data_IF_796358727223
#
_entry.id   IF_796358727223
#
_cell.length_a   1.000
_cell.length_b   1.000
_cell.length_c   1.000
_cell.angle_alpha   90.00
_cell.angle_beta   90.00
_cell.angle_gamma   90.00
#
_symmetry.space_group_name_H-M   'P 1'
#
loop_
_entity.id
_entity.type
_entity.pdbx_description
1 polymer ?
#
# COMPACT_ATOMS: atom_id res chain seq x y z
N UNK A 1 -12.40 7.98 14.65
CA UNK A 1 -12.78 6.87 14.67
C UNK A 1 -13.24 6.79 13.12
N UNK A 2 -13.01 5.30 12.23
CA UNK A 2 -14.26 5.69 11.06
C UNK A 2 -15.12 4.95 11.22
N UNK A 3 -16.77 5.40 10.70
CA UNK A 3 -17.78 4.55 10.66
C UNK A 3 -17.50 3.35 10.51
N UNK A 4 -18.17 2.59 11.24
CA UNK A 4 -18.14 0.83 11.10
C UNK A 4 -19.41 0.96 9.99
N UNK A 5 -18.71 0.01 8.78
CA UNK A 5 -19.35 0.26 7.87
C UNK A 5 -18.68 0.68 6.72
N UNK A 6 -17.83 1.70 6.55
CA UNK A 6 -17.21 2.11 5.53
C UNK A 6 -16.14 0.94 5.27
N UNK A 7 -16.14 0.20 4.15
CA UNK A 7 -15.84 -0.93 3.32
C UNK A 7 -14.67 0.14 2.61
N UNK A 8 -13.84 0.39 2.29
CA UNK A 8 -12.77 1.36 1.97
C UNK A 8 -12.16 0.83 0.35
N UNK A 9 -11.78 0.98 -0.38
CA UNK A 9 -11.68 0.64 -1.41
C UNK A 9 -10.01 0.49 -2.13
N UNK A 10 -9.14 0.62 -0.47
CA UNK A 10 -7.68 0.48 -0.40
C UNK A 10 -7.67 -0.30 0.75
N UNK A 11 -5.84 -0.48 0.70
CA UNK A 11 -5.18 -1.12 1.74
C UNK A 11 -4.70 0.08 2.31
N UNK A 12 -4.32 0.04 3.41
CA UNK A 12 -3.14 0.59 4.15
C UNK A 12 -2.61 0.43 4.73
N UNK A 13 -1.19 0.19 4.39
CA UNK A 13 0.32 -0.86 4.47
C UNK A 13 1.16 -0.24 4.76
N UNK A 14 1.81 -1.32 5.89
CA UNK A 14 3.01 -0.80 6.40
C UNK A 14 3.54 -2.03 6.55
N UNK A 15 5.08 -1.62 6.90
CA UNK A 15 6.11 -3.08 6.94
C UNK A 15 6.99 -2.93 8.10
N UNK A 16 7.49 -4.26 8.89
CA UNK A 16 8.08 -3.87 10.76
C UNK A 16 9.53 -3.51 9.32
N UNK A 17 10.21 -3.54 8.57
CA UNK A 17 11.44 -3.49 7.79
C UNK A 17 11.58 -2.19 7.12
N UNK A 18 9.97 -1.82 6.43
CA UNK A 18 10.61 -1.01 5.39
C UNK A 18 9.79 0.37 6.30
N UNK A 19 10.66 1.96 5.52
CA UNK A 19 9.53 2.85 5.50
C UNK A 19 8.60 3.29 4.37
N UNK A 20 7.42 4.16 4.43
CA UNK A 20 6.56 4.27 3.55
C UNK A 20 7.02 4.60 2.45
N UNK A 21 8.34 5.00 2.61
CA UNK A 21 9.38 6.13 1.56
C UNK A 21 9.93 4.86 0.52
N UNK A 22 10.50 4.11 1.34
CA UNK A 22 11.00 2.34 0.50
C UNK A 22 9.57 1.69 0.19
N UNK A 23 8.56 1.55 0.43
CA UNK A 23 7.52 0.46 0.11
C UNK A 23 7.23 1.16 -1.48
N UNK A 24 6.58 2.55 -1.40
CA UNK A 24 6.05 3.15 -2.13
C UNK A 24 7.50 3.41 -3.68
N UNK A 25 8.57 2.97 -3.50
CA UNK A 25 9.69 2.69 -4.62
C UNK A 25 9.93 2.07 -4.93
N UNK A 26 9.78 0.92 -4.01
CA UNK A 26 9.51 -0.70 -4.39
C UNK A 26 8.03 -0.87 -5.54
N UNK A 27 6.96 -0.75 -4.89
CA UNK A 27 6.19 -0.76 -5.24
C UNK A 27 5.85 -0.20 -6.73
N UNK A 28 6.29 1.22 -6.99
CA UNK A 28 6.54 2.05 -8.74
C UNK A 28 7.48 1.07 -9.02
N UNK A 29 8.50 0.09 -8.64
CA UNK A 29 9.37 -0.63 -9.76
C UNK A 29 8.52 -1.65 -10.35
N UNK A 30 7.48 -2.16 -9.82
CA UNK A 30 6.01 -3.17 -10.17
C UNK A 30 5.43 -2.41 -11.12
N UNK A 31 5.25 -0.94 -11.48
CA UNK A 31 4.34 0.12 -12.16
C UNK A 31 2.72 0.36 -11.12
N UNK A 32 3.58 -0.17 -9.48
CA UNK A 32 2.26 0.31 -8.72
C UNK A 32 2.63 1.14 -8.16
N UNK A 33 1.31 2.10 -8.24
CA UNK A 33 1.77 3.77 -7.47
C UNK A 33 0.93 3.70 -6.31
N UNK A 34 1.23 4.06 -5.14
CA UNK A 34 0.64 4.34 -4.25
C UNK A 34 0.13 5.68 -3.79
N UNK A 35 -0.51 5.87 -2.56
CA UNK A 35 -0.32 7.09 -1.95
C UNK A 35 1.01 7.24 -0.52
N UNK A 36 1.62 8.61 -0.42
CA UNK A 36 2.27 8.32 0.73
C UNK A 36 1.59 8.33 2.08
N UNK A 37 2.01 7.94 3.04
CA UNK A 37 0.93 8.18 4.26
C UNK A 37 1.00 9.25 5.10
N UNK A 38 2.19 10.53 5.05
CA UNK A 38 2.43 10.72 5.34
C UNK A 38 1.31 12.32 5.50
N UNK A 39 1.07 12.49 4.30
CA UNK A 39 -0.64 13.59 4.54
C UNK A 39 -1.56 13.13 5.43
N UNK A 40 -1.53 11.72 6.03
CA UNK A 40 -2.69 11.38 6.89
C UNK A 40 -2.10 11.22 8.17
N UNK A 41 -0.60 11.72 8.58
CA UNK A 41 0.15 11.91 9.36
C UNK A 41 0.84 10.02 10.04
N UNK A 42 0.96 9.77 9.13
CA UNK A 42 1.57 8.22 9.40
C UNK A 42 2.74 7.83 8.01
N UNK A 43 4.01 8.42 8.10
CA UNK A 43 5.40 8.23 7.42
C UNK A 43 5.71 6.64 6.92
N UNK A 44 5.46 5.78 7.44
CA UNK A 44 5.67 4.55 8.20
C UNK A 44 4.67 3.32 6.87
N UNK A 45 3.93 3.95 6.52
CA UNK A 45 2.89 3.37 5.52
C UNK A 45 2.55 4.36 4.10
N UNK A 46 1.84 3.47 3.45
CA UNK A 46 1.13 3.70 1.84
C UNK A 46 -0.13 3.29 2.01
N UNK A 47 -0.67 4.14 1.02
CA UNK A 47 -2.63 3.85 0.98
C UNK A 47 -2.38 3.03 -0.46
N UNK A 48 -2.74 2.10 -0.91
CA UNK A 48 -2.99 1.30 -1.93
C UNK A 48 -3.92 1.46 -2.32
N UNK A 49 -5.26 2.14 -3.90
CA UNK A 49 -6.60 1.30 -4.10
C UNK A 49 -7.07 0.86 -4.97
N UNK A 50 -7.29 0.11 -4.45
CA UNK A 50 -7.87 -1.58 -5.10
C UNK A 50 -9.06 -1.43 -6.24
N UNK A 51 -8.71 -1.56 -7.58
CA UNK A 51 -9.67 -1.14 -8.32
C UNK A 51 -9.58 -2.16 -9.34
N UNK A 52 -10.34 -2.34 -9.92
CA UNK A 52 -10.74 -4.05 -11.14
C UNK A 52 -9.95 -5.29 -10.48
N UNK A 53 -9.97 -6.02 -11.21
CA UNK A 53 -10.05 -7.67 -11.12
C UNK A 53 -8.20 -7.26 -11.19
N UNK A 54 -8.06 -8.35 -10.19
CA UNK A 54 -6.72 -9.29 -10.13
C UNK A 54 -5.79 -7.75 -9.61
N UNK A 55 -6.24 -6.54 -8.46
CA UNK A 55 -5.71 -5.79 -8.06
C UNK A 55 -4.83 -6.07 -6.96
N UNK A 56 -5.76 -6.93 -6.23
CA UNK A 56 -5.04 -7.66 -4.82
C UNK A 56 -3.83 -8.46 -5.29
N UNK A 57 -4.16 -9.16 -6.08
CA UNK A 57 -3.32 -10.57 -6.82
C UNK A 57 -1.74 -9.54 -7.27
N UNK A 58 -1.93 -8.51 -7.73
CA UNK A 58 -0.61 -7.99 -8.66
C UNK A 58 0.13 -7.03 -7.08
N UNK A 59 -0.43 -6.86 -6.47
CA UNK A 59 -0.23 -5.96 -4.88
C UNK A 59 0.77 -7.22 -4.53
N UNK A 60 -0.07 -7.69 -3.62
CA UNK A 60 0.33 -9.42 -3.34
C UNK A 60 2.22 -9.94 -3.93
N UNK A 61 1.63 -9.70 -5.30
CA UNK A 61 3.01 -10.60 -5.93
C UNK A 61 4.53 -9.59 -6.04
N UNK A 62 4.15 -8.36 -5.82
CA UNK A 62 4.97 -7.05 -5.63
C UNK A 62 5.44 -6.88 -4.15
N UNK A 63 4.39 -7.08 -3.40
CA UNK A 63 5.21 -7.27 -1.99
C UNK A 63 6.08 -8.26 -1.88
N UNK A 64 5.74 -9.50 -2.13
CA UNK A 64 6.33 -10.46 -1.81
C UNK A 64 7.63 -10.56 -1.93
N UNK A 65 8.39 -10.13 -3.31
CA UNK A 65 9.63 -9.62 -3.78
C UNK A 65 10.10 -8.84 -3.18
N UNK A 66 9.25 -8.16 -2.17
CA UNK A 66 10.34 -7.12 -1.11
C UNK A 66 10.60 -7.70 0.01
N UNK A 67 9.97 -8.95 0.35
CA UNK A 67 10.11 -9.61 1.35
C UNK A 67 11.13 -10.87 1.48
N UNK A 68 11.43 -11.27 0.06
CA UNK A 68 12.19 -11.90 -0.18
C UNK A 68 13.73 -11.92 -0.08
#
# INVERSE_FOLDING_TARGET
>A
SFPAGAVANFAWLGSERHEGRELSTHLATAKIFVTPGAPYGDERRVRAALRGPGAVERLAAALGELTA
#
